data_IF_430853393319
#
_entry.id   IF_430853393319
#
_cell.length_a   1.000
_cell.length_b   1.000
_cell.length_c   1.000
_cell.angle_alpha   90.00
_cell.angle_beta   90.00
_cell.angle_gamma   90.00
#
_symmetry.space_group_name_H-M   'P 1'
#
loop_
_entity.id
_entity.type
_entity.pdbx_description
1 polymer ?
#
# COMPACT_ATOMS: atom_id res chain seq x y z
N UNK A 1 -16.44 8.24 1.62
CA UNK A 1 -15.29 7.21 2.00
C UNK A 1 -16.15 6.07 2.23
N UNK A 2 -16.64 5.13 2.12
CA UNK A 2 -17.11 4.20 2.56
C UNK A 2 -16.49 2.70 2.97
N UNK A 3 -15.81 3.34 3.91
CA UNK A 3 -15.01 2.73 4.67
C UNK A 3 -16.12 1.11 5.14
N UNK A 4 -17.56 1.75 5.72
CA UNK A 4 -18.23 0.83 6.67
C UNK A 4 -18.82 0.02 5.45
N UNK A 5 -19.26 -0.33 4.37
CA UNK A 5 -19.88 -0.84 3.47
C UNK A 5 -19.16 -1.84 2.36
N UNK A 6 -19.21 -3.11 2.35
CA UNK A 6 -18.77 -3.84 1.87
C UNK A 6 -19.41 -3.74 0.76
N UNK A 7 -19.20 -3.91 -0.97
CA UNK A 7 -19.75 -4.09 -2.08
C UNK A 7 -21.05 -5.16 -1.89
N UNK A 8 -21.86 -4.87 -1.93
CA UNK A 8 -23.01 -6.39 -1.71
C UNK A 8 -23.02 -6.63 -3.23
N UNK A 9 -22.59 -6.22 -4.18
CA UNK A 9 -23.11 -6.33 -4.93
C UNK A 9 -21.95 -6.53 -6.29
N UNK A 10 -20.60 -7.81 -6.13
CA UNK A 10 -19.23 -7.61 -6.93
C UNK A 10 -19.76 -7.26 -8.01
N UNK A 11 -20.58 -7.41 -9.55
CA UNK A 11 -21.14 -6.99 -10.42
C UNK A 11 -21.12 -5.52 -10.94
N UNK A 12 -20.91 -4.70 -9.57
CA UNK A 12 -20.70 -3.07 -9.71
C UNK A 12 -19.70 -3.30 -10.01
N UNK A 13 -18.08 -4.16 -9.90
CA UNK A 13 -16.93 -4.17 -10.75
C UNK A 13 -17.22 -4.81 -12.19
N UNK A 14 -17.13 -3.53 -12.87
CA UNK A 14 -17.20 -4.10 -14.41
C UNK A 14 -16.79 -2.73 -15.72
N UNK A 15 -14.80 -2.51 -14.88
CA UNK A 15 -14.63 -1.23 -15.93
C UNK A 15 -14.19 -1.14 -17.28
N UNK A 16 -15.22 -1.12 -17.89
CA UNK A 16 -15.36 -1.91 -19.56
C UNK A 16 -14.20 -0.92 -20.86
N UNK A 17 -13.49 -0.30 -19.90
CA UNK A 17 -12.28 1.03 -20.87
C UNK A 17 -11.03 0.81 -19.96
N UNK A 18 -11.36 -0.20 -19.05
CA UNK A 18 -9.42 -0.13 -18.27
C UNK A 18 -8.27 -0.38 -19.35
N UNK A 19 -7.34 0.35 -19.48
CA UNK A 19 -6.27 0.63 -20.37
C UNK A 19 -5.58 0.61 -19.30
N UNK A 20 -4.35 -0.38 -18.70
CA UNK A 20 -3.30 0.38 -18.15
C UNK A 20 -2.24 0.08 -18.86
N UNK A 21 -1.95 -0.13 -20.55
CA UNK A 21 -1.28 0.96 -21.01
C UNK A 21 -1.03 2.15 -21.25
N UNK A 22 -2.13 2.97 -21.01
CA UNK A 22 -3.01 4.18 -21.02
C UNK A 22 -2.31 4.64 -19.86
N UNK A 23 -2.11 4.36 -18.70
CA UNK A 23 -1.64 4.42 -17.74
C UNK A 23 -0.24 4.90 -17.39
N UNK A 24 0.47 3.84 -18.07
CA UNK A 24 1.68 3.30 -17.98
C UNK A 24 2.40 4.58 -18.82
N UNK A 25 1.62 4.72 -19.85
CA UNK A 25 2.54 5.89 -21.14
C UNK A 25 2.33 7.34 -20.51
N UNK A 26 1.48 7.44 -19.85
CA UNK A 26 1.14 8.99 -18.94
C UNK A 26 2.03 9.06 -18.22
N UNK A 27 2.33 8.27 -17.15
CA UNK A 27 3.51 8.15 -16.18
C UNK A 27 4.84 8.41 -16.80
N UNK A 28 5.18 7.10 -17.82
CA UNK A 28 6.47 7.95 -18.78
C UNK A 28 6.47 9.28 -19.64
N UNK A 29 5.03 9.61 -20.40
CA UNK A 29 5.33 10.89 -20.70
C UNK A 29 5.70 12.16 -19.31
N UNK A 30 5.09 11.89 -18.36
CA UNK A 30 5.01 12.73 -17.06
C UNK A 30 6.87 12.31 -16.25
N UNK A 31 7.96 11.38 -16.77
CA UNK A 31 9.59 11.41 -16.72
C UNK A 31 8.80 10.23 -15.47
N UNK A 32 7.92 9.85 -15.17
CA UNK A 32 8.11 8.87 -14.10
C UNK A 32 8.88 7.69 -14.37
N UNK A 33 9.86 7.13 -13.14
CA UNK A 33 10.70 5.71 -13.42
C UNK A 33 10.06 4.73 -13.12
N UNK A 34 9.17 4.75 -12.41
CA UNK A 34 8.25 3.60 -11.60
C UNK A 34 6.88 3.85 -11.38
N UNK A 35 6.30 3.10 -11.43
CA UNK A 35 4.39 2.97 -11.21
C UNK A 35 3.79 2.20 -10.22
N UNK A 36 3.34 2.58 -9.27
CA UNK A 36 3.07 1.77 -7.83
C UNK A 36 1.64 1.38 -7.82
N UNK A 37 0.80 0.51 -8.57
CA UNK A 37 -0.96 -0.02 -8.19
C UNK A 37 -1.22 -0.55 -7.33
N UNK A 38 -2.43 -0.03 -6.20
CA UNK A 38 -2.95 -0.53 -5.35
C UNK A 38 -3.95 -1.29 -5.46
N UNK A 39 -3.30 -2.45 -5.08
CA UNK A 39 -3.79 -4.11 -5.48
C UNK A 39 -5.19 -4.49 -4.59
N UNK A 40 -4.45 -4.02 -3.37
CA UNK A 40 -5.98 -3.53 -2.56
C UNK A 40 -5.60 -2.76 -1.32
N UNK A 41 -7.11 -2.13 -1.15
CA UNK A 41 -6.92 -1.02 -0.22
C UNK A 41 -8.47 -1.24 1.02
N UNK A 42 -8.63 -0.01 2.13
CA UNK A 42 -9.23 -0.41 3.20
C UNK A 42 -10.71 -1.16 2.74
N UNK A 43 -11.22 -1.61 1.63
CA UNK A 43 -12.41 -2.21 1.01
C UNK A 43 -12.08 -3.57 1.21
N UNK A 44 -10.65 -4.20 1.16
CA UNK A 44 -10.26 -5.28 0.98
C UNK A 44 -10.62 -6.07 -0.45
N UNK A 45 -11.26 -4.98 -1.07
CA UNK A 45 -11.25 -5.85 -2.51
C UNK A 45 -9.63 -6.28 -3.27
N UNK A 46 -9.56 -7.45 -3.80
CA UNK A 46 -8.16 -7.55 -4.32
C UNK A 46 -8.38 -7.32 -5.68
N UNK A 47 -7.47 -6.38 -6.61
CA UNK A 47 -7.41 -6.74 -7.97
C UNK A 47 -6.80 -7.57 -8.67
N UNK A 48 -6.46 -9.05 -8.01
CA UNK A 48 -5.84 -10.12 -8.90
C UNK A 48 -6.32 -11.47 -8.73
N UNK A 49 -5.74 -12.53 -8.68
CA UNK A 49 -6.71 -13.26 -8.78
C UNK A 49 -6.28 -14.58 -7.82
N UNK A 50 -6.45 -13.83 -6.68
CA UNK A 50 -5.89 -14.67 -5.06
C UNK A 50 -6.56 -15.83 -5.33
N UNK A 51 -6.36 -16.64 -4.33
CA UNK A 51 -6.32 -17.97 -3.50
C UNK A 51 -6.78 -18.08 -1.73
N UNK A 52 -6.14 -16.73 -1.67
CA UNK A 52 -6.46 -16.51 -0.52
C UNK A 52 -7.57 -15.61 -0.16
N UNK A 53 -7.48 -14.46 -0.78
CA UNK A 53 -8.92 -13.77 -0.75
C UNK A 53 -9.79 -13.48 -1.42
N UNK A 54 -11.32 -14.17 -1.05
CA UNK A 54 -12.48 -14.92 -1.86
C UNK A 54 -12.55 -13.57 -2.28
N UNK A 55 -12.56 -12.57 -1.64
CA UNK A 55 -13.16 -11.00 -2.46
C UNK A 55 -12.03 -10.22 -3.12
N UNK A 56 -12.04 -10.98 -4.58
CA UNK A 56 -11.30 -10.67 -5.42
C UNK A 56 -11.72 -10.29 -6.45
N UNK A 57 -11.18 -10.16 -7.58
CA UNK A 57 -11.41 -10.14 -8.97
C UNK A 57 -12.27 -11.35 -9.82
N UNK A 58 -11.83 -13.14 -8.96
CA UNK A 58 -12.40 -14.41 -9.31
C UNK A 58 -13.66 -14.05 -9.33
N UNK A 59 -14.43 -13.32 -7.96
CA UNK A 59 -15.81 -13.10 -7.56
C UNK A 59 -16.57 -12.15 -8.14
N UNK A 60 -16.08 -11.31 -9.36
CA UNK A 60 -16.96 -10.53 -10.33
C UNK A 60 -17.09 -11.25 -11.70
N UNK A 61 -17.78 -11.13 -12.69
CA UNK A 61 -17.92 -11.30 -13.89
C UNK A 61 -17.59 -10.52 -15.06
N UNK A 62 -17.05 -9.61 -14.45
CA UNK A 62 -16.07 -9.03 -15.80
C UNK A 62 -14.75 -9.88 -16.28
N UNK A 63 -14.33 -10.07 -17.26
CA UNK A 63 -13.52 -10.35 -17.95
C UNK A 63 -13.85 -12.28 -17.57
N UNK A 64 -14.97 -12.60 -17.20
CA UNK A 64 -15.75 -13.92 -17.31
C UNK A 64 -15.06 -14.43 -15.71
N UNK A 65 -14.81 -13.51 -14.63
CA UNK A 65 -13.81 -14.05 -13.56
C UNK A 65 -12.81 -14.15 -13.75
N UNK A 66 -11.84 -14.14 -14.86
CA UNK A 66 -10.68 -13.99 -15.57
C UNK A 66 -9.61 -12.86 -15.63
N UNK A 67 -10.07 -11.60 -14.56
CA UNK A 67 -9.74 -10.31 -14.89
C UNK A 67 -8.56 -10.82 -14.09
N UNK A 68 -7.42 -9.72 -13.95
CA UNK A 68 -5.86 -9.75 -13.38
C UNK A 68 -5.45 -8.39 -13.61
N UNK A 69 -5.58 -7.26 -12.97
CA UNK A 69 -5.30 -6.21 -13.13
C UNK A 69 -4.06 -5.77 -12.75
N UNK A 70 -3.60 -6.66 -11.76
CA UNK A 70 -1.98 -6.38 -11.21
C UNK A 70 -0.87 -7.24 -12.42
N UNK A 71 -1.53 -8.38 -12.87
CA UNK A 71 -0.93 -8.75 -13.98
C UNK A 71 -1.00 -7.99 -15.13
N UNK A 72 -1.98 -6.99 -16.26
CA UNK A 72 -2.29 -6.28 -16.49
C UNK A 72 -1.04 -5.13 -16.76
N UNK A 73 -1.40 -4.49 -15.26
CA UNK A 73 -0.33 -3.56 -14.76
C UNK A 73 1.07 -3.53 -14.98
N UNK A 74 1.53 -5.08 -14.69
CA UNK A 74 2.79 -5.50 -14.46
C UNK A 74 3.48 -5.36 -15.98
N UNK A 75 2.56 -5.84 -16.81
CA UNK A 75 2.94 -6.09 -18.30
C UNK A 75 3.12 -4.54 -19.07
N UNK A 76 1.85 -3.97 -18.49
CA UNK A 76 2.59 -2.57 -19.30
C UNK A 76 3.64 -1.79 -18.83
N UNK A 77 4.10 -1.92 -17.48
CA UNK A 77 5.15 -1.90 -16.73
C UNK A 77 6.88 -2.25 -17.77
N UNK A 78 6.81 -3.09 -17.76
CA UNK A 78 7.92 -3.54 -18.64
C UNK A 78 7.67 -3.29 -20.02
N UNK A 79 6.32 -3.22 -20.73
CA UNK A 79 6.30 -2.90 -22.15
C UNK A 79 6.72 -1.29 -22.20
N UNK A 80 6.61 -0.49 -21.19
CA UNK A 80 7.01 0.86 -21.74
C UNK A 80 8.14 1.30 -20.94
N UNK A 81 8.51 0.52 -20.11
CA UNK A 81 10.24 0.40 -19.21
C UNK A 81 9.78 1.28 -18.00
N UNK A 82 8.92 1.24 -17.41
CA UNK A 82 8.68 1.75 -15.94
C UNK A 82 9.07 0.42 -14.56
N UNK A 83 9.05 0.50 -14.17
CA UNK A 83 9.58 -0.24 -12.55
C UNK A 83 8.22 -0.68 -11.92
N UNK A 84 7.68 -1.90 -12.06
CA UNK A 84 6.30 -2.09 -11.36
C UNK A 84 6.37 -1.95 -9.73
N UNK A 85 5.33 -1.49 -8.99
CA UNK A 85 5.57 -1.18 -7.58
C UNK A 85 4.17 -1.67 -7.29
N UNK A 86 3.76 -2.04 -5.79
CA UNK A 86 2.36 -2.68 -5.51
C UNK A 86 2.46 -1.89 -4.04
N UNK A 87 1.05 -1.44 -3.78
CA UNK A 87 0.71 -1.26 -2.72
C UNK A 87 -0.68 -2.13 -1.96
N UNK A 88 -0.38 -2.11 -0.68
CA UNK A 88 -1.65 -3.38 -0.09
C UNK A 88 -1.28 -3.15 0.80
N UNK A 89 -2.95 -2.73 0.99
CA UNK A 89 -3.92 -2.12 2.17
C UNK A 89 -4.43 -3.38 3.20
N UNK A 90 -4.00 -3.76 4.03
CA UNK A 90 -4.08 -4.25 5.46
C UNK A 90 -4.24 -3.76 6.60
N UNK A 91 -4.35 -2.77 6.73
CA UNK A 91 -4.70 -1.97 8.32
C UNK A 91 -5.71 -1.98 8.34
N UNK A 92 -6.47 -1.83 7.78
CA UNK A 92 -7.72 -1.88 7.43
C UNK A 92 -8.50 -2.86 6.93
N UNK A 93 -9.73 -3.37 6.67
CA UNK A 93 -10.20 -4.50 6.05
C UNK A 93 -12.34 -4.66 5.75
N UNK A 94 -12.93 -3.51 5.27
CA UNK A 94 -14.55 -3.24 6.03
C UNK A 94 -15.43 -5.06 5.53
N UNK A 95 -14.76 -5.69 4.83
CA UNK A 95 -15.38 -6.89 4.94
C UNK A 95 -15.43 -7.79 6.15
N UNK A 96 -13.79 -7.36 6.22
CA UNK A 96 -13.53 -8.69 7.48
C UNK A 96 -13.92 -7.55 8.83
N UNK A 97 -14.33 -6.47 8.69
CA UNK A 97 -14.16 -5.96 10.28
C UNK A 97 -12.97 -5.57 10.74
N UNK A 98 -12.04 -5.36 10.06
CA UNK A 98 -10.53 -5.41 10.62
C UNK A 98 -10.49 -3.63 10.69
N UNK A 99 -10.33 -3.11 11.94
CA UNK A 99 -10.01 -1.63 12.15
C UNK A 99 -9.03 -1.47 12.90
N UNK A 100 -7.70 -0.88 12.10
CA UNK A 100 -5.95 -0.98 12.73
C UNK A 100 -5.45 -2.34 13.27
N UNK A 101 -5.65 -3.06 11.94
CA UNK A 101 -4.93 -4.68 12.35
C UNK A 101 -6.20 -5.32 13.55
N UNK A 102 -7.08 -4.67 14.12
CA UNK A 102 -7.80 -5.33 14.99
C UNK A 102 -8.84 -6.36 14.83
N UNK A 103 -9.52 -7.22 14.89
CA UNK A 103 -10.70 -7.99 14.63
C UNK A 103 -11.58 -7.37 15.76
N UNK A 104 -12.49 -7.15 16.08
CA UNK A 104 -13.69 -7.03 16.58
C UNK A 104 -14.13 -8.40 17.66
N UNK A 105 -14.71 -7.91 19.22
CA UNK A 105 -14.83 -9.03 20.06
C UNK A 105 -13.65 -9.28 21.07
N UNK A 106 -14.30 -10.39 21.95
CA UNK A 106 -13.68 -10.70 22.93
C UNK A 106 -13.43 -11.67 22.94
N UNK A 107 -12.45 -12.90 23.71
CA UNK A 107 -12.16 -14.04 24.14
C UNK A 107 -11.45 -14.71 22.90
N UNK A 108 -11.93 -16.58 23.16
CA UNK A 108 -11.14 -16.95 22.11
C UNK A 108 -11.39 -17.11 20.50
N UNK A 109 -12.90 -16.67 20.35
CA UNK A 109 -13.06 -16.53 18.84
C UNK A 109 -12.60 -15.36 18.71
N UNK A 110 -12.05 -14.38 19.22
CA UNK A 110 -11.96 -12.72 18.29
C UNK A 110 -9.91 -13.20 18.37
N UNK A 111 -9.95 -14.02 19.27
CA UNK A 111 -8.44 -14.55 19.02
C UNK A 111 -7.87 -14.74 17.69
N UNK A 112 -8.90 -16.26 17.80
CA UNK A 112 -8.43 -16.72 16.53
C UNK A 112 -8.62 -16.21 14.74
N UNK A 113 -9.85 -15.27 15.20
CA UNK A 113 -10.03 -14.32 13.89
C UNK A 113 -8.47 -13.77 13.97
N UNK A 114 -8.06 -12.77 15.18
CA UNK A 114 -6.49 -12.50 14.99
C UNK A 114 -5.72 -12.83 14.15
N UNK A 115 -5.62 -14.14 14.67
CA UNK A 115 -4.70 -15.22 14.15
C UNK A 115 -4.84 -15.62 12.71
N UNK A 116 -6.33 -15.83 12.79
CA UNK A 116 -6.35 -16.09 11.03
C UNK A 116 -5.84 -14.59 10.13
N UNK A 117 -6.21 -13.42 10.44
CA UNK A 117 -6.36 -12.41 9.71
C UNK A 117 -5.06 -12.21 9.40
N UNK A 118 -3.67 -12.41 10.72
CA UNK A 118 -2.56 -12.49 10.36
C UNK A 118 -2.09 -13.30 9.16
N UNK A 119 -2.47 -14.49 9.26
CA UNK A 119 -2.02 -15.64 8.35
C UNK A 119 -2.41 -15.05 6.86
N UNK A 120 -3.76 -15.08 6.72
CA UNK A 120 -4.42 -14.01 5.74
C UNK A 120 -3.53 -12.99 4.93
N UNK A 121 -3.16 -11.91 5.62
CA UNK A 121 -2.11 -11.05 5.09
C UNK A 121 -1.13 -11.95 4.36
N UNK A 122 -0.73 -12.62 5.49
CA UNK A 122 0.90 -12.97 4.93
C UNK A 122 0.87 -13.81 3.83
N UNK A 123 -0.09 -14.85 3.46
CA UNK A 123 -0.45 -15.26 2.41
C UNK A 123 -0.90 -14.40 1.14
N UNK A 124 -1.41 -13.50 1.00
CA UNK A 124 -2.17 -12.85 0.08
C UNK A 124 -0.57 -12.12 0.02
N UNK A 125 0.44 -11.32 1.07
CA UNK A 125 1.68 -11.04 0.46
C UNK A 125 2.65 -12.01 -0.34
N UNK A 126 2.51 -13.18 0.27
CA UNK A 126 3.41 -14.25 -0.46
C UNK A 126 2.47 -14.82 -2.30
N UNK A 127 0.99 -14.20 -2.27
CA UNK A 127 1.23 -14.48 -3.69
C UNK A 127 1.64 -13.37 -4.27
N UNK A 128 1.55 -12.33 -3.88
CA UNK A 128 1.92 -11.15 -4.39
C UNK A 128 3.54 -11.02 -5.09
N UNK A 129 3.98 -11.64 -4.06
CA UNK A 129 5.65 -11.90 -4.21
C UNK A 129 6.18 -12.94 -4.88
N UNK A 130 5.26 -13.65 -5.42
CA UNK A 130 5.65 -15.39 -6.15
C UNK A 130 4.83 -15.26 -7.59
N UNK A 131 4.27 -14.16 -7.99
CA UNK A 131 3.34 -14.03 -8.81
C UNK A 131 3.41 -13.31 -10.41
N UNK A 132 4.61 -12.40 -10.16
CA UNK A 132 3.93 -11.00 -10.70
C UNK A 132 5.33 -10.63 -11.11
N UNK A 133 6.51 -11.60 -10.89
CA UNK A 133 8.24 -11.12 -11.26
C UNK A 133 8.14 -10.37 -10.05
N UNK A 134 9.42 -9.51 -10.22
CA UNK A 134 10.17 -8.59 -9.40
C UNK A 134 9.41 -7.20 -9.38
N UNK A 135 9.13 -6.88 -8.04
CA UNK A 135 8.76 -5.35 -7.47
C UNK A 135 9.91 -4.42 -7.13
N UNK A 136 9.67 -3.37 -7.47
CA UNK A 136 10.12 -2.05 -7.21
C UNK A 136 9.95 -1.94 -5.44
N UNK A 137 9.05 -1.83 -5.33
CA UNK A 137 8.68 -1.33 -3.79
C UNK A 137 7.53 -2.12 -3.88
N UNK A 138 7.27 -2.38 -2.43
CA UNK A 138 5.94 -2.80 -1.89
C UNK A 138 5.75 -1.73 -0.79
N UNK A 139 4.46 -1.41 -0.82
CA UNK A 139 4.38 -0.48 0.23
C UNK A 139 2.68 -0.66 0.67
N UNK A 140 3.00 -0.62 2.06
CA UNK A 140 2.21 -0.91 3.39
C UNK A 140 1.91 0.51 3.73
N UNK A 141 0.33 0.61 3.35
CA UNK A 141 0.05 2.37 3.82
C UNK A 141 -0.60 1.75 5.57
N UNK A 142 0.17 2.67 6.09
CA UNK A 142 -0.12 2.80 8.06
C UNK A 142 0.69 1.74 8.40
N UNK A 143 1.57 0.53 7.18
CA UNK A 143 2.70 -0.20 7.97
C UNK A 143 1.95 -1.57 8.00
N UNK A 144 2.81 -1.98 8.48
CA UNK A 144 2.49 -3.82 8.32
C UNK A 144 2.26 -4.34 10.18
N UNK A 145 2.26 -3.59 10.35
CA UNK A 145 1.87 -3.40 11.84
C UNK A 145 3.64 -4.29 12.85
N UNK A 146 3.74 -4.56 13.89
CA UNK A 146 4.40 -5.70 14.82
C UNK A 146 4.05 -6.34 14.72
N UNK A 147 5.23 -7.41 14.01
CA UNK A 147 4.58 -9.13 13.81
C UNK A 147 4.57 -10.16 15.19
N UNK A 148 5.58 -9.38 16.24
CA UNK A 148 5.59 -9.68 17.87
C UNK A 148 4.13 -8.92 18.81
N UNK A 149 3.09 -8.58 18.05
CA UNK A 149 2.11 -8.17 18.73
C UNK A 149 0.98 -8.96 17.43
N UNK A 150 0.23 -7.44 16.97
CA UNK A 150 -1.41 -8.48 16.43
C UNK A 150 -1.11 -8.55 14.68
N UNK A 151 0.30 -7.95 14.12
CA UNK A 151 0.16 -7.57 12.99
C UNK A 151 1.06 -9.21 12.28
N UNK A 152 0.90 -9.08 10.76
CA UNK A 152 1.34 -9.98 10.53
C UNK A 152 3.05 -9.98 9.51
N UNK A 153 3.46 -11.21 9.87
CA UNK A 153 4.84 -10.91 9.72
C UNK A 153 5.39 -10.87 8.22
N UNK A 154 5.49 -10.15 7.45
CA UNK A 154 5.60 -9.94 5.77
C UNK A 154 7.28 -9.78 5.86
N UNK A 155 8.23 -9.22 6.37
CA UNK A 155 9.39 -9.22 6.26
C UNK A 155 9.90 -10.39 6.03
N UNK A 156 10.01 -11.50 6.66
CA UNK A 156 10.79 -12.61 5.76
C UNK A 156 10.45 -13.10 4.36
N UNK A 157 8.99 -12.70 3.84
CA UNK A 157 8.58 -13.18 2.99
C UNK A 157 9.24 -12.19 1.66
N UNK A 158 8.95 -10.92 2.28
CA UNK A 158 9.26 -10.49 1.10
C UNK A 158 10.67 -10.34 0.59
N UNK A 159 11.64 -10.32 2.09
CA UNK A 159 13.11 -11.24 2.15
C UNK A 159 13.68 -12.15 1.32
N UNK A 160 12.77 -13.17 1.03
CA UNK A 160 12.88 -14.45 0.75
C UNK A 160 12.64 -14.26 -0.92
N UNK A 161 11.48 -14.07 -1.20
CA UNK A 161 10.71 -13.36 -2.69
C UNK A 161 11.04 -12.68 -3.62
N UNK A 162 11.66 -11.37 -2.77
CA UNK A 162 11.66 -10.12 -3.12
C UNK A 162 12.82 -9.11 -2.52
N UNK A 163 14.35 -9.87 -2.97
CA UNK A 163 15.36 -9.64 -1.71
C UNK A 163 15.60 -8.03 -2.41
N UNK A 164 15.31 -7.16 -3.70
CA UNK A 164 15.57 -6.30 -4.05
C UNK A 164 14.42 -4.98 -4.02
N UNK A 165 13.70 -5.69 -3.60
CA UNK A 165 12.45 -4.83 -3.23
C UNK A 165 12.69 -3.71 -2.49
N UNK A 166 12.24 -2.28 -2.44
CA UNK A 166 12.58 -1.45 -1.23
C UNK A 166 10.99 -1.91 -0.66
N UNK A 167 11.23 -1.87 0.94
CA UNK A 167 10.21 -1.81 1.82
C UNK A 167 9.22 -0.65 2.39
N UNK A 168 8.27 -0.22 2.09
CA UNK A 168 7.68 0.58 3.08
C UNK A 168 6.25 -0.13 3.73
N UNK A 169 6.19 -0.25 5.25
CA UNK A 169 7.22 -0.84 6.59
C UNK A 169 6.17 -1.23 7.16
N UNK A 170 7.24 -1.50 7.83
CA UNK A 170 6.93 -2.07 9.58
C UNK A 170 7.30 -1.26 11.14
N UNK A 171 7.34 -1.60 11.98
CA UNK A 171 8.04 -1.02 12.65
C UNK A 171 9.51 -1.45 13.38
N UNK A 172 9.45 -2.40 12.48
CA UNK A 172 11.48 -2.47 12.37
C UNK A 172 11.97 -1.97 11.10
N UNK A 173 11.67 -1.91 10.20
CA UNK A 173 12.58 -1.47 8.98
C UNK A 173 11.45 -1.06 7.87
N UNK A 174 11.74 0.00 7.41
CA UNK A 174 11.78 0.82 6.00
C UNK A 174 12.91 1.66 5.45
N UNK A 175 12.92 1.41 4.08
CA UNK A 175 14.28 1.47 2.85
C UNK A 175 13.92 3.26 3.45
N UNK A 176 12.44 3.96 3.22
CA UNK A 176 12.53 5.74 3.34
C UNK A 176 11.44 5.53 4.00
N UNK A 177 11.16 7.29 4.69
CA UNK A 177 10.23 7.90 5.20
C UNK A 177 9.15 8.74 4.92
N UNK A 178 8.00 9.05 5.29
CA UNK A 178 6.83 9.43 4.83
C UNK A 178 7.55 11.00 4.99
N UNK A 179 7.27 11.93 4.48
CA UNK A 179 7.64 13.17 5.01
C UNK A 179 7.01 14.27 5.83
N UNK A 180 6.01 13.15 6.52
CA UNK A 180 5.37 13.67 7.41
C UNK A 180 3.81 14.65 6.90
N UNK A 181 3.74 15.13 5.24
CA UNK A 181 2.77 15.85 5.12
C UNK A 181 2.25 15.19 3.27
N UNK A 182 1.08 15.40 3.34
CA UNK A 182 0.34 15.20 2.02
C UNK A 182 0.40 16.21 1.06
N UNK A 183 1.09 17.26 1.15
CA UNK A 183 1.30 18.41 0.62
C UNK A 183 1.95 18.81 -0.99
N UNK A 184 2.93 17.46 -0.94
CA UNK A 184 4.07 17.56 -1.49
C UNK A 184 5.46 18.23 -1.36
N UNK A 185 5.33 18.66 -0.32
CA UNK A 185 6.54 19.18 0.30
C UNK A 185 7.03 18.18 1.72
N UNK A 186 8.24 18.62 1.69
CA UNK A 186 8.98 18.10 2.53
C UNK A 186 9.80 19.40 3.66
N UNK A 187 10.50 19.28 4.89
CA UNK A 187 10.76 20.03 5.49
C UNK A 187 12.32 20.58 4.80
N UNK A 188 12.49 22.01 5.69
CA UNK A 188 13.63 22.11 4.73
C UNK A 188 14.79 23.28 6.13
N UNK A 189 16.25 22.82 6.31
CA UNK A 189 16.49 21.51 5.54
C UNK A 189 16.00 19.95 5.90
N UNK A 190 15.84 19.54 4.56
CA UNK A 190 15.98 17.85 4.98
C UNK A 190 16.80 16.85 4.83
N UNK A 191 17.22 15.82 6.19
CA UNK A 191 18.38 15.27 6.09
C UNK A 191 17.67 13.42 5.85
N UNK A 192 18.46 12.57 5.02
CA UNK A 192 18.38 11.43 4.61
C UNK A 192 18.84 10.38 5.54
N UNK A 193 19.22 11.39 6.67
CA UNK A 193 19.68 10.53 8.00
C UNK A 193 18.36 10.49 9.05
N UNK A 194 18.31 9.67 10.01
CA UNK A 194 17.08 9.51 10.98
C UNK A 194 18.13 8.21 12.11
N UNK A 195 17.58 8.46 13.32
CA UNK A 195 18.12 7.95 14.45
C UNK A 195 17.46 6.45 14.84
N UNK A 196 16.73 6.27 14.46
CA UNK A 196 16.16 4.62 14.13
C UNK A 196 16.36 4.47 12.62
N UNK A 197 16.00 2.34 12.21
CA UNK A 197 16.09 2.00 11.20
C UNK A 197 14.65 2.00 10.17
N UNK A 198 13.81 3.03 11.30
CA UNK A 198 12.41 2.75 10.64
C UNK A 198 12.15 3.85 11.52
N UNK A 199 10.88 5.23 10.84
CA UNK A 199 10.24 5.93 11.35
C UNK A 199 9.27 5.95 12.05
N UNK A 200 8.51 4.57 12.25
CA UNK A 200 7.75 4.06 13.20
C UNK A 200 8.62 3.06 14.40
N UNK A 201 9.29 3.75 14.48
CA UNK A 201 10.03 2.55 15.24
C UNK A 201 9.50 2.67 16.40
N UNK A 202 9.72 1.57 17.68
CA UNK A 202 9.21 2.09 18.60
C UNK A 202 10.31 2.83 19.44
N UNK A 203 8.76 3.74 20.61
CA UNK A 203 9.20 4.90 20.66
C UNK A 203 9.96 6.00 20.31
N UNK A 204 9.95 6.51 18.66
CA UNK A 204 10.31 6.95 18.11
C UNK A 204 8.86 7.63 17.65
N UNK A 205 8.12 6.72 17.26
CA UNK A 205 6.73 7.38 17.11
C UNK A 205 6.12 7.89 17.88
N UNK A 206 5.86 7.50 19.35
CA UNK A 206 5.42 8.44 20.70
C UNK A 206 5.96 9.44 21.24
N UNK A 207 7.95 10.18 20.20
CA UNK A 207 8.48 11.08 20.54
C UNK A 207 7.47 12.10 20.41
N UNK A 208 7.51 14.08 20.97
CA UNK A 208 6.51 14.66 20.78
C UNK A 208 7.85 15.37 19.67
N UNK A 209 8.85 15.41 19.16
CA UNK A 209 9.22 15.57 17.76
C UNK A 209 9.06 14.45 16.90
N UNK A 210 8.23 14.03 16.84
CA UNK A 210 8.31 12.60 15.69
C UNK A 210 7.95 12.96 14.08
N UNK A 211 7.10 14.38 14.11
CA UNK A 211 6.75 14.29 13.13
C UNK A 211 7.60 15.79 12.69
N UNK A 212 8.46 16.39 13.68
CA UNK A 212 9.51 17.38 13.22
C UNK A 212 10.70 15.96 12.35
N UNK A 213 11.26 15.08 13.08
CA UNK A 213 11.72 13.71 12.45
C UNK A 213 11.31 13.34 11.12
N UNK A 214 10.11 13.23 10.91
CA UNK A 214 9.60 12.65 9.55
C UNK A 214 9.86 13.82 9.03
N UNK A 215 9.67 14.82 8.66
CA UNK A 215 9.76 16.43 7.95
C UNK A 215 11.31 16.28 7.52
N UNK A 216 12.14 16.88 8.53
CA UNK A 216 13.44 17.11 8.63
C UNK A 216 14.62 16.13 8.24
N UNK A 217 13.93 14.75 9.16
CA UNK A 217 15.36 13.89 9.18
C UNK A 217 15.87 14.29 10.25
N UNK A 218 17.59 13.42 10.73
CA UNK A 218 17.98 14.48 11.77
C UNK A 218 19.52 14.15 11.52
N UNK A 219 20.04 15.40 11.47
CA UNK A 219 21.60 15.13 10.50
C UNK A 219 22.57 14.48 11.31
N UNK A 220 22.48 14.07 12.36
CA UNK A 220 23.27 13.03 13.34
C UNK A 220 22.62 11.46 13.33
N UNK A 221 21.54 11.47 12.78
CA UNK A 221 20.86 10.34 12.52
C UNK A 221 22.33 8.90 11.95
N UNK A 222 22.01 7.71 12.47
CA UNK A 222 23.08 6.71 12.46
C UNK A 222 22.61 6.01 11.03
N UNK A 223 20.90 6.30 10.94
CA UNK A 223 20.65 5.24 9.66
C UNK A 223 20.16 5.96 8.33
N UNK A 224 20.22 5.43 6.81
CA UNK A 224 19.84 5.87 6.17
C UNK A 224 18.31 5.65 5.76
N UNK A 225 17.42 6.58 5.77
CA UNK A 225 15.83 6.90 5.78
C UNK A 225 15.87 8.60 4.97
N UNK A 226 16.06 8.17 3.74
CA UNK A 226 15.28 9.39 2.67
C UNK A 226 14.22 9.44 2.99
N UNK A 227 13.43 11.16 3.24
CA UNK A 227 11.82 11.28 3.00
C UNK A 227 11.10 11.07 1.84
N UNK A 228 9.94 10.60 1.06
CA UNK A 228 9.05 10.61 -0.08
C UNK A 228 8.10 11.74 0.68
N UNK A 229 8.02 12.86 -0.58
CA UNK A 229 7.13 13.54 -0.53
C UNK A 229 5.79 12.59 -1.22
N UNK A 230 4.74 12.86 -0.72
CA UNK A 230 3.47 12.80 -1.36
C UNK A 230 2.26 13.70 -0.97
N UNK A 231 1.74 13.76 -2.57
CA UNK A 231 0.35 14.84 -3.17
C UNK A 231 -0.45 14.06 -3.89
N UNK A 232 -1.96 13.90 -3.66
CA UNK A 232 -2.93 13.65 -4.91
C UNK A 232 -3.09 15.09 -5.93
N UNK A 233 -2.53 14.32 -7.06
CA UNK A 233 -2.57 15.26 -8.14
C UNK A 233 -3.67 15.86 -8.46
N UNK A 234 -5.23 15.68 -7.68
CA UNK A 234 -5.94 16.22 -7.56
C UNK A 234 -6.41 16.95 -5.98
N UNK A 235 -6.43 18.16 -6.31
CA UNK A 235 -6.37 19.09 -5.33
C UNK A 235 -6.28 20.09 -5.29
N UNK A 236 -7.39 21.12 -5.99
CA UNK A 236 -7.29 22.51 -6.03
C UNK A 236 -8.20 23.17 -4.75
N UNK A 237 -7.47 24.04 -4.60
CA UNK A 237 -7.21 24.91 -3.00
C UNK A 237 -7.03 24.08 -1.82
N UNK A 238 -5.88 23.45 -1.88
CA UNK A 238 -5.59 22.74 -0.40
C UNK A 238 -6.68 21.53 0.05
N UNK A 239 -7.04 21.25 -0.58
CA UNK A 239 -7.89 19.85 -0.43
C UNK A 239 -6.97 18.77 -0.95
N UNK A 240 -6.37 17.81 -0.37
CA UNK A 240 -6.28 16.49 -0.79
C UNK A 240 -6.86 15.52 -0.99
N UNK A 241 -7.27 14.93 -1.90
CA UNK A 241 -8.37 14.13 -2.86
C UNK A 241 -7.65 12.93 -3.36
N UNK A 242 -7.63 12.38 -2.88
CA UNK A 242 -6.83 10.86 -3.64
C UNK A 242 -8.10 9.75 -4.29
N UNK A 243 -9.27 10.07 -4.79
CA UNK A 243 -10.33 9.57 -5.55
C UNK A 243 -10.82 10.26 -6.63
N UNK A 244 -11.10 9.81 -7.54
CA UNK A 244 -11.65 10.51 -8.66
C UNK A 244 -13.54 10.66 -7.87
N UNK A 245 -13.60 11.87 -8.27
CA UNK A 245 -15.39 12.58 -7.86
C UNK A 245 -15.98 12.76 -9.72
N UNK A 246 -17.28 12.77 -9.84
CA UNK A 246 -17.33 13.59 -11.26
C UNK A 246 -17.67 14.76 -11.53
N UNK A 247 -17.26 15.55 -10.78
CA UNK A 247 -16.67 17.01 -11.19
C UNK A 247 -15.81 17.19 -11.53
N UNK A 248 -14.55 16.29 -11.40
CA UNK A 248 -13.22 16.86 -11.56
C UNK A 248 -13.03 17.10 -13.19
N UNK A 249 -13.69 16.59 -13.97
CA UNK A 249 -13.71 16.56 -15.71
C UNK A 249 -14.22 17.85 -15.64
N UNK A 250 -14.48 18.81 -15.07
CA UNK A 250 -14.45 20.20 -15.07
C UNK A 250 -13.79 21.30 -14.89
N UNK A 251 -12.75 21.08 -14.45
CA UNK A 251 -11.39 21.27 -13.55
C UNK A 251 -10.73 21.61 -14.48
#
# INVERSE_FOLDING_TARGET
ENRIHPIEDYDIFNPTQLDTDQWIKAAKAAGCKFAILTATHETGFGLWQSDVNPYCLKAVKWRDGKGDIVRDFVNSCHKYGLMPGIYVGIRWNSLLGIHNFRTEGEGEFAKNRQDWYRHYCERMVKELCTRYGDWFLIWFDGGADDPRGIGPDVEPIISKYQPNCLFYHNVNKADFRWGGSETGTVGYPCWSSFPTPCSHHKGIETSPNWLELLKHGDKNGQYWLPAMADFPLRGINGRHEWFWEPDDDNN
#
